data_IF_508684967722
#
_entry.id   IF_508684967722
#
_cell.length_a   1.000
_cell.length_b   1.000
_cell.length_c   1.000
_cell.angle_alpha   90.00
_cell.angle_beta   90.00
_cell.angle_gamma   90.00
#
_symmetry.space_group_name_H-M   'P 1'
#
loop_
_entity.id
_entity.type
_entity.pdbx_description
1 polymer ?
#
# COMPACT_ATOMS: atom_id res chain seq x y z
N UNK A 1 -38.31 -21.18 8.04
CA UNK A 1 -38.12 -21.82 6.88
C UNK A 1 -38.18 -23.05 6.91
N UNK A 2 -39.28 -23.76 7.42
CA UNK A 2 -39.72 -24.96 7.17
C UNK A 2 -40.47 -25.16 5.77
N UNK A 3 -40.50 -25.83 4.37
CA UNK A 3 -41.35 -25.55 3.75
C UNK A 3 -41.79 -27.37 4.08
N UNK A 4 -42.99 -27.86 3.76
CA UNK A 4 -43.09 -28.95 3.92
C UNK A 4 -43.00 -29.79 2.45
N UNK A 5 -41.58 -30.17 2.61
CA UNK A 5 -41.35 -31.20 2.27
C UNK A 5 -40.86 -31.58 0.64
N UNK A 6 -41.13 -30.48 -0.18
CA UNK A 6 -41.15 -30.92 -1.33
C UNK A 6 -39.65 -30.12 -1.98
N UNK A 7 -38.38 -31.30 -1.97
CA UNK A 7 -37.70 -31.76 -2.50
C UNK A 7 -37.73 -31.33 -3.83
N UNK A 8 -36.91 -31.11 -4.36
CA UNK A 8 -36.90 -30.86 -6.43
C UNK A 8 -36.67 -32.56 -6.45
N UNK A 9 -37.84 -33.45 -7.31
CA UNK A 9 -37.90 -34.25 -7.66
C UNK A 9 -37.68 -34.43 -8.65
N UNK A 10 -36.59 -33.79 -9.71
CA UNK A 10 -35.94 -33.87 -10.94
C UNK A 10 -35.00 -32.79 -10.82
N UNK A 11 -34.26 -32.90 -11.85
CA UNK A 11 -32.89 -31.83 -12.69
C UNK A 11 -33.69 -30.91 -12.82
N UNK A 12 -34.78 -30.49 -13.78
CA UNK A 12 -35.48 -29.21 -13.61
C UNK A 12 -35.98 -28.64 -12.55
N UNK A 13 -36.60 -29.19 -12.01
CA UNK A 13 -36.53 -27.94 -10.65
C UNK A 13 -35.59 -28.11 -9.82
N UNK A 14 -34.19 -28.65 -9.81
CA UNK A 14 -33.05 -28.45 -9.19
C UNK A 14 -32.65 -26.47 -10.12
N UNK A 15 -32.38 -26.59 -11.42
CA UNK A 15 -32.11 -25.95 -12.02
C UNK A 15 -32.92 -24.32 -11.79
N UNK A 16 -34.44 -24.82 -11.93
CA UNK A 16 -34.93 -23.49 -12.03
C UNK A 16 -34.80 -22.96 -10.42
N UNK A 17 -34.64 -23.81 -8.76
CA UNK A 17 -33.92 -23.05 -7.62
C UNK A 17 -33.20 -22.44 -7.91
N UNK A 18 -31.95 -23.30 -8.48
CA UNK A 18 -31.08 -22.68 -8.75
C UNK A 18 -30.91 -21.10 -9.48
N UNK A 19 -31.45 -21.10 -10.50
CA UNK A 19 -31.87 -19.51 -11.06
C UNK A 19 -32.49 -18.80 -10.71
N UNK A 20 -33.24 -18.87 -9.33
CA UNK A 20 -33.87 -18.21 -8.47
C UNK A 20 -32.79 -17.49 -7.30
N UNK A 21 -32.37 -18.35 -7.15
CA UNK A 21 -31.15 -18.32 -6.27
C UNK A 21 -30.20 -17.36 -6.61
N UNK A 22 -29.62 -17.53 -7.97
CA UNK A 22 -28.67 -16.61 -8.74
C UNK A 22 -29.66 -15.24 -9.46
N UNK A 23 -30.68 -15.40 -9.53
CA UNK A 23 -31.38 -14.02 -9.87
C UNK A 23 -31.48 -13.05 -8.34
N UNK A 24 -31.67 -13.66 -7.24
CA UNK A 24 -31.82 -12.70 -6.32
C UNK A 24 -30.79 -12.95 -5.83
N UNK A 25 -29.15 -13.34 -6.20
CA UNK A 25 -27.97 -12.52 -5.66
C UNK A 25 -27.83 -11.84 -6.69
N UNK A 26 -27.42 -11.67 -8.05
CA UNK A 26 -27.43 -10.95 -8.91
C UNK A 26 -28.60 -9.58 -8.75
N UNK A 27 -29.40 -9.33 -8.01
CA UNK A 27 -30.40 -8.41 -7.87
C UNK A 27 -30.12 -8.04 -6.31
N UNK A 28 -30.10 -8.67 -5.22
CA UNK A 28 -29.88 -7.74 -3.83
C UNK A 28 -29.53 -6.62 -4.10
N UNK A 29 -27.96 -6.28 -4.76
CA UNK A 29 -27.59 -5.29 -4.45
C UNK A 29 -28.63 -4.17 -4.65
N UNK A 30 -29.17 -3.79 -5.87
CA UNK A 30 -30.31 -2.93 -6.21
C UNK A 30 -31.08 -2.58 -6.37
N UNK A 31 -31.25 -3.58 -4.93
CA UNK A 31 -32.56 -4.16 -3.84
C UNK A 31 -32.28 -3.59 -3.01
N UNK A 32 -31.29 -3.69 -2.08
CA UNK A 32 -30.63 -3.07 -0.76
C UNK A 32 -30.63 -1.35 -1.43
N UNK A 33 -30.06 -1.42 -2.04
CA UNK A 33 -29.27 -0.19 -2.13
C UNK A 33 -31.08 1.01 -2.53
N UNK A 34 -31.77 0.67 -3.09
CA UNK A 34 -33.42 1.26 -3.61
C UNK A 34 -33.94 1.43 -2.09
N UNK A 35 -33.69 0.14 -1.37
CA UNK A 35 -34.75 0.09 0.10
C UNK A 35 -34.10 0.77 0.74
N UNK A 36 -32.29 1.26 1.09
CA UNK A 36 -31.80 2.05 1.87
C UNK A 36 -32.29 3.66 1.36
N UNK A 37 -32.47 3.75 -0.13
CA UNK A 37 -32.36 5.54 -1.00
C UNK A 37 -33.67 5.85 -0.35
N UNK A 38 -35.14 4.72 -0.03
CA UNK A 38 -36.30 5.55 -0.20
C UNK A 38 -36.61 5.24 1.70
N UNK A 39 -35.92 4.64 2.75
CA UNK A 39 -36.56 4.66 3.72
C UNK A 39 -35.99 5.36 4.68
N UNK A 40 -34.23 5.93 3.99
CA UNK A 40 -33.79 6.97 4.30
C UNK A 40 -33.80 8.32 3.93
N UNK A 41 -34.97 8.60 2.89
CA UNK A 41 -34.93 9.83 1.72
C UNK A 41 -33.55 9.84 1.36
N UNK A 42 -32.25 8.59 0.95
CA UNK A 42 -31.18 9.20 0.26
C UNK A 42 -31.25 9.74 -0.96
N UNK A 43 -30.72 10.55 -1.72
CA UNK A 43 -29.80 10.79 -2.92
C UNK A 43 -29.52 9.41 -4.02
N UNK A 44 -29.37 9.78 -5.20
CA UNK A 44 -28.56 8.81 -5.93
C UNK A 44 -27.28 9.03 -6.11
N UNK A 45 -27.07 7.47 -6.26
CA UNK A 45 -25.11 7.08 -5.80
C UNK A 45 -24.94 7.95 -6.61
N UNK A 46 -23.53 8.80 -6.14
CA UNK A 46 -22.18 9.40 -6.98
C UNK A 46 -21.00 8.62 -6.96
N UNK A 47 -20.06 8.71 -7.93
CA UNK A 47 -19.54 7.91 -8.13
C UNK A 47 -18.04 8.25 -7.44
N UNK A 48 -17.43 8.14 -6.36
CA UNK A 48 -16.26 8.10 -6.53
C UNK A 48 -14.81 6.79 -6.91
N UNK A 49 -13.71 8.30 -7.50
CA UNK A 49 -12.71 6.92 -8.33
C UNK A 49 -11.57 7.74 -7.14
N UNK A 50 -10.86 6.14 -6.94
CA UNK A 50 -9.22 6.57 -6.21
C UNK A 50 -8.32 6.29 -7.12
N UNK A 51 -7.67 7.15 -7.54
CA UNK A 51 -5.96 6.70 -7.97
C UNK A 51 -4.87 6.98 -7.35
N UNK A 52 -3.81 6.36 -7.42
CA UNK A 52 -2.22 6.01 -6.89
C UNK A 52 -1.45 6.31 -7.33
N UNK A 53 -0.35 7.64 -7.35
CA UNK A 53 0.69 7.96 -8.35
C UNK A 53 1.66 8.52 -7.87
N UNK A 54 2.77 8.07 -7.89
CA UNK A 54 3.09 7.18 -9.15
C UNK A 54 2.78 5.70 -8.83
N UNK A 55 1.94 4.71 -9.73
CA UNK A 55 1.59 3.29 -9.32
C UNK A 55 2.60 2.51 -8.17
N UNK A 56 2.29 2.18 -7.09
CA UNK A 56 3.21 1.06 -6.18
C UNK A 56 3.55 2.02 -5.26
N UNK A 57 3.69 3.65 -5.36
CA UNK A 57 4.38 4.21 -4.09
C UNK A 57 3.65 4.42 -2.81
N UNK A 58 1.84 3.82 -2.44
CA UNK A 58 1.36 3.96 -1.50
C UNK A 58 -0.10 2.96 -1.75
N UNK A 59 -0.85 3.36 -0.68
CA UNK A 59 -2.20 2.97 -0.47
C UNK A 59 -3.11 3.70 -0.31
N UNK A 60 -4.25 3.89 -0.34
CA UNK A 60 -5.36 4.54 0.78
C UNK A 60 -6.53 3.97 0.97
N UNK A 61 -6.49 4.54 2.37
CA UNK A 61 -7.75 3.40 3.18
C UNK A 61 -8.91 4.55 2.87
N UNK A 62 -10.00 4.21 2.31
CA UNK A 62 -11.07 4.79 2.11
C UNK A 62 -12.32 4.06 3.83
N UNK A 63 -12.30 4.84 4.66
CA UNK A 63 -12.78 4.16 5.61
C UNK A 63 -12.43 2.66 6.44
N UNK A 64 -13.23 1.88 6.08
CA UNK A 64 -12.57 0.52 6.47
C UNK A 64 -11.83 -0.72 5.23
N UNK A 65 -12.04 -0.21 3.92
CA UNK A 65 -11.15 -0.40 2.55
C UNK A 65 -10.19 -0.07 2.39
N UNK A 66 -8.89 -1.15 2.59
CA UNK A 66 -7.37 -0.57 2.06
C UNK A 66 -7.73 -0.67 0.56
N UNK A 67 -7.30 0.59 -0.39
CA UNK A 67 -7.18 0.60 -1.87
C UNK A 67 -5.66 0.41 -2.02
N UNK A 68 -4.64 -0.50 -2.89
CA UNK A 68 -3.37 -0.65 -3.06
C UNK A 68 -3.51 -1.42 -4.83
N UNK A 69 -4.95 -0.87 -5.48
CA UNK A 69 -4.64 -0.82 -6.89
C UNK A 69 -4.23 0.44 -7.60
N UNK A 70 -3.53 0.83 -8.82
CA UNK A 70 -3.83 2.31 -9.19
C UNK A 70 -4.91 2.89 -9.30
N UNK A 71 -5.95 2.27 -9.93
CA UNK A 71 -7.13 2.66 -9.76
C UNK A 71 -8.33 2.10 -9.34
N UNK A 72 -9.22 3.08 -8.59
CA UNK A 72 -10.44 2.35 -7.83
C UNK A 72 -11.42 2.62 -8.40
N UNK A 73 -12.64 2.51 -8.48
CA UNK A 73 -14.28 3.12 -8.06
C UNK A 73 -15.12 2.65 -7.28
N UNK A 74 -15.92 3.46 -6.66
CA UNK A 74 -16.83 2.77 -5.57
C UNK A 74 -18.29 3.97 -6.07
N UNK A 75 -19.05 3.70 -5.41
CA UNK A 75 -20.36 4.51 -5.25
C UNK A 75 -21.16 4.80 -3.83
N UNK A 76 -21.34 5.58 -3.58
CA UNK A 76 -21.21 6.44 -1.99
C UNK A 76 -22.96 7.53 -2.20
N UNK A 77 -23.22 7.20 -1.08
CA UNK A 77 -24.40 8.27 -0.98
C UNK A 77 -24.19 9.73 -0.98
N UNK A 78 -24.46 10.78 -1.53
CA UNK A 78 -24.17 12.20 -1.41
C UNK A 78 -25.20 12.36 -0.03
N UNK A 79 -23.85 13.31 0.78
CA UNK A 79 -24.31 13.69 2.19
C UNK A 79 -23.79 12.75 3.18
N UNK A 80 -22.85 11.77 3.13
CA UNK A 80 -22.83 11.13 4.06
C UNK A 80 -21.14 11.26 3.45
N UNK A 81 -20.23 11.43 4.59
CA UNK A 81 -18.48 11.93 4.58
C UNK A 81 -17.98 10.77 4.51
N UNK A 82 -16.86 10.91 3.73
CA UNK A 82 -16.09 9.00 3.55
C UNK A 82 -14.43 9.97 4.58
N UNK A 83 -14.29 9.08 5.21
CA UNK A 83 -12.81 9.73 5.41
C UNK A 83 -11.38 8.59 4.50
N UNK A 84 -10.99 9.49 3.95
CA UNK A 84 -9.51 8.91 3.35
C UNK A 84 -8.36 9.32 3.92
N UNK A 85 -7.53 8.15 3.86
CA UNK A 85 -6.00 8.06 4.34
C UNK A 85 -5.45 7.67 3.40
N UNK A 86 -4.50 8.48 3.22
CA UNK A 86 -2.83 7.91 2.37
C UNK A 86 -1.80 7.50 2.99
N UNK A 87 -1.48 6.50 2.49
CA UNK A 87 -0.59 5.74 3.31
C UNK A 87 1.02 5.57 1.95
N UNK A 88 2.04 5.78 2.78
CA UNK A 88 3.11 5.83 1.57
C UNK A 88 3.60 4.35 2.48
N UNK A 89 4.32 3.70 1.05
CA UNK A 89 4.88 2.91 0.76
C UNK A 89 6.70 3.17 1.27
N UNK A 90 7.52 2.24 1.57
CA UNK A 90 9.11 2.29 2.09
C UNK A 90 9.50 3.30 0.13
N UNK A 91 10.60 4.21 0.83
CA UNK A 91 10.99 5.12 -0.72
C UNK A 91 10.07 6.07 -1.15
N UNK A 92 8.83 6.31 -0.65
CA UNK A 92 7.73 7.56 -0.83
C UNK A 92 7.46 8.36 0.25
N UNK A 93 7.13 9.39 0.40
CA UNK A 93 6.24 10.44 0.95
C UNK A 93 4.79 10.58 0.28
N UNK A 94 4.09 10.91 1.44
CA UNK A 94 2.55 11.41 0.61
C UNK A 94 3.19 12.78 0.14
N UNK A 95 2.38 13.00 -0.74
CA UNK A 95 2.75 15.24 -1.34
C UNK A 95 1.61 15.64 -0.98
N UNK A 96 0.86 15.31 -1.54
CA UNK A 96 -0.60 15.89 -1.47
C UNK A 96 -1.93 14.98 -2.47
N UNK A 97 -2.82 15.47 -2.50
CA UNK A 97 -4.24 15.40 -2.94
C UNK A 97 -4.26 16.05 -4.03
N UNK A 98 -4.30 15.66 -5.31
CA UNK A 98 -4.60 16.45 -6.46
C UNK A 98 -5.61 17.45 -6.61
N UNK A 99 -6.70 17.05 -6.77
CA UNK A 99 -8.01 17.38 -6.62
C UNK A 99 -8.54 18.33 -5.47
N UNK A 100 -7.87 17.68 -4.22
CA UNK A 100 -8.16 18.58 -3.60
C UNK A 100 -7.17 19.36 -2.59
N UNK A 101 -7.32 20.60 -2.22
CA UNK A 101 -6.18 21.78 -1.84
C UNK A 101 -5.86 21.61 -0.33
N UNK A 102 -5.68 20.45 0.12
CA UNK A 102 -5.74 19.74 1.29
C UNK A 102 -4.37 18.52 1.35
N UNK A 103 -3.30 19.32 2.28
CA UNK A 103 -2.21 18.39 2.09
C UNK A 103 -1.94 17.64 2.73
N UNK A 104 -3.03 17.35 3.95
CA UNK A 104 -3.03 16.24 5.31
C UNK A 104 -3.25 15.30 4.37
N UNK A 105 -2.58 14.27 4.87
CA UNK A 105 -2.70 12.84 4.71
C UNK A 105 -4.14 11.88 4.97
N UNK A 106 -4.60 12.98 5.91
CA UNK A 106 -6.22 12.42 6.09
C UNK A 106 -7.01 13.30 6.18
N UNK A 107 -8.08 13.10 5.21
CA UNK A 107 -8.92 14.23 4.88
C UNK A 107 -10.90 13.44 4.45
N UNK A 108 -11.41 14.14 4.85
CA UNK A 108 -13.24 14.17 5.21
C UNK A 108 -13.55 14.44 4.08
N UNK A 109 -14.49 14.13 2.90
CA UNK A 109 -14.77 14.32 2.02
C UNK A 109 -16.60 13.85 1.92
N UNK A 110 -17.32 14.86 1.25
CA UNK A 110 -18.80 14.21 1.06
C UNK A 110 -18.97 14.26 -0.51
N UNK A 111 -19.63 13.21 -1.20
CA UNK A 111 -19.68 12.86 -2.23
C UNK A 111 -20.63 13.79 -3.06
N UNK A 112 -20.54 14.75 -3.48
CA UNK A 112 -22.12 15.64 -3.75
C UNK A 112 -22.33 14.92 -5.31
N UNK A 113 -21.23 15.06 -5.84
CA UNK A 113 -21.22 13.93 -7.84
C UNK A 113 -19.99 13.51 -8.16
N UNK A 114 -20.39 12.50 -9.21
CA UNK A 114 -19.40 11.89 -9.58
C UNK A 114 -17.54 12.74 -9.09
N UNK A 115 -16.65 12.11 -8.73
CA UNK A 115 -15.51 13.03 -8.31
C UNK A 115 -14.12 11.84 -7.87
N UNK A 116 -13.11 12.18 -8.55
CA UNK A 116 -11.69 12.01 -9.17
C UNK A 116 -11.02 11.96 -7.65
N UNK A 117 -10.40 11.30 -6.84
CA UNK A 117 -8.98 11.67 -6.19
C UNK A 117 -7.97 11.25 -6.34
N UNK A 118 -6.89 11.41 -6.28
CA UNK A 118 -5.58 11.14 -6.79
C UNK A 118 -4.41 11.55 -5.69
N UNK A 119 -4.32 10.15 -4.57
CA UNK A 119 -3.30 10.14 -3.87
C UNK A 119 -2.27 11.16 -4.76
N UNK A 120 -1.08 11.61 -4.56
CA UNK A 120 0.27 11.80 -5.05
C UNK A 120 1.06 11.66 -4.39
N UNK A 121 1.94 10.79 -4.48
CA UNK A 121 3.35 10.28 -3.53
C UNK A 121 4.68 10.73 -4.27
N UNK A 122 5.58 11.16 -3.85
CA UNK A 122 7.10 11.61 -4.33
C UNK A 122 8.21 10.97 -3.79
N UNK A 123 9.17 10.29 -4.27
CA UNK A 123 9.79 9.49 -3.87
C UNK A 123 10.67 10.51 -2.62
N UNK A 124 11.21 9.24 -1.70
CA UNK A 124 12.04 10.14 -0.47
C UNK A 124 13.43 10.43 -1.54
N UNK A 125 13.75 11.78 -1.35
CA UNK A 125 14.62 12.69 -1.47
C UNK A 125 15.55 11.65 -1.03
N UNK A 126 16.69 10.94 -1.42
CA UNK A 126 18.21 10.30 -0.74
C UNK A 126 18.69 11.63 -0.06
N UNK A 127 18.60 12.41 0.86
CA UNK A 127 18.91 13.62 1.04
C UNK A 127 20.03 13.60 2.43
N UNK A 128 20.00 12.43 2.63
CA UNK A 128 21.01 11.97 3.32
C UNK A 128 21.73 10.37 3.47
N UNK A 129 23.02 10.58 3.15
CA UNK A 129 23.75 9.61 3.46
C UNK A 129 23.21 8.11 3.67
N UNK A 130 22.66 7.30 2.55
CA UNK A 130 22.20 6.39 2.08
C UNK A 130 22.88 4.94 1.90
N UNK A 131 23.37 4.27 3.33
CA UNK A 131 24.51 3.07 3.67
C UNK A 131 23.55 1.59 2.83
N UNK A 132 23.90 1.21 1.91
CA UNK A 132 23.43 -0.31 1.30
C UNK A 132 24.29 -1.16 1.59
N UNK A 133 24.09 -2.13 1.95
CA UNK A 133 25.18 -3.35 1.08
C UNK A 133 25.16 -3.86 0.21
N UNK A 134 26.42 -3.74 -0.52
CA UNK A 134 26.66 -3.72 -1.75
C UNK A 134 26.91 -5.07 -2.00
N UNK A 135 27.97 -5.83 -1.61
CA UNK A 135 28.58 -6.89 -1.70
C UNK A 135 28.53 -7.80 -0.54
N UNK A 136 28.53 -9.34 -0.39
CA UNK A 136 28.92 -9.79 0.44
C UNK A 136 29.78 -10.80 0.44
N UNK A 137 30.70 -11.41 0.37
CA UNK A 137 31.69 -11.88 0.02
C UNK A 137 32.18 -13.36 1.48
N UNK A 138 31.50 -14.41 1.83
CA UNK A 138 31.46 -15.46 2.72
C UNK A 138 31.82 -16.23 2.13
N UNK A 139 32.25 -17.13 1.03
CA UNK A 139 33.06 -18.03 0.58
C UNK A 139 33.84 -18.27 -0.46
N UNK A 140 35.21 -17.98 -0.61
CA UNK A 140 35.45 -17.79 -1.21
C UNK A 140 36.67 -19.29 -1.78
N UNK A 141 37.14 -19.08 -2.77
CA UNK A 141 37.67 -20.12 -3.54
C UNK A 141 38.78 -20.43 -3.05
N UNK A 142 39.52 -22.00 -2.89
CA UNK A 142 40.62 -22.56 -2.33
C UNK A 142 41.84 -22.20 -2.95
N UNK A 143 41.55 -21.20 -4.03
CA UNK A 143 42.73 -20.60 -4.72
C UNK A 143 42.98 -19.21 -4.67
N UNK A 144 41.62 -18.79 -3.90
CA UNK A 144 42.06 -17.09 -3.64
C UNK A 144 41.10 -16.81 -2.41
N UNK A 145 41.68 -16.81 -1.34
CA UNK A 145 40.12 -16.28 -0.41
C UNK A 145 41.19 -15.47 0.54
N UNK A 146 40.19 -13.78 0.00
CA UNK A 146 40.70 -13.49 0.88
C UNK A 146 40.16 -12.96 2.16
N UNK A 147 39.68 -14.10 2.67
CA UNK A 147 38.44 -14.10 3.59
C UNK A 147 37.24 -13.49 3.57
N UNK A 148 36.20 -13.45 4.46
CA UNK A 148 35.29 -12.55 4.44
C UNK A 148 34.86 -11.36 4.67
N UNK A 149 34.61 -10.75 3.88
CA UNK A 149 34.17 -9.27 4.10
C UNK A 149 32.64 -8.80 3.53
N UNK A 150 32.21 -7.60 3.97
CA UNK A 150 31.43 -6.73 3.28
C UNK A 150 31.58 -5.34 3.04
N UNK A 151 31.38 -5.15 1.87
CA UNK A 151 30.97 -4.04 1.28
C UNK A 151 29.74 -2.89 1.34
N UNK A 152 29.97 -1.78 2.21
CA UNK A 152 29.17 -1.05 1.79
C UNK A 152 29.46 0.00 0.93
N UNK A 153 28.16 0.52 0.57
CA UNK A 153 28.02 1.69 -0.51
C UNK A 153 27.20 3.20 -0.29
N UNK A 154 27.47 3.84 0.03
CA UNK A 154 26.61 5.27 0.64
C UNK A 154 26.04 5.57 -1.36
N UNK A 155 25.17 5.14 -1.32
CA UNK A 155 24.40 5.79 -2.46
C UNK A 155 23.52 7.16 -2.64
N UNK A 156 23.94 7.99 -1.27
CA UNK A 156 23.56 9.28 -1.14
C UNK A 156 24.54 10.66 -1.79
N UNK A 157 24.14 11.92 -1.82
CA UNK A 157 25.04 12.57 -2.02
C UNK A 157 25.53 13.33 -1.19
N UNK A 158 25.68 13.05 -0.39
CA UNK A 158 26.10 13.91 0.95
C UNK A 158 27.13 12.64 2.02
N UNK A 159 28.62 13.11 2.07
CA UNK A 159 29.17 12.01 3.07
C UNK A 159 28.58 11.60 4.77
N UNK A 160 29.23 10.88 4.72
CA UNK A 160 28.44 10.28 5.84
C UNK A 160 29.44 9.61 6.69
N UNK A 161 29.42 9.88 8.23
CA UNK A 161 30.14 9.95 9.44
C UNK A 161 29.86 8.50 9.73
N UNK A 162 30.46 7.37 9.52
CA UNK A 162 29.95 6.51 10.03
C UNK A 162 30.78 5.64 11.63
N UNK A 163 31.20 6.79 12.22
CA UNK A 163 31.87 6.85 13.47
C UNK A 163 31.29 5.81 14.91
N UNK A 164 31.44 5.06 15.13
CA UNK A 164 30.72 4.19 16.00
C UNK A 164 29.45 3.52 15.45
N UNK A 165 29.20 3.16 14.41
CA UNK A 165 28.33 2.50 13.72
C UNK A 165 29.06 1.18 14.32
N UNK A 166 27.18 0.38 14.39
CA UNK A 166 27.38 -1.51 14.66
C UNK A 166 27.19 -2.28 13.30
N UNK A 167 27.88 -2.97 12.94
CA UNK A 167 27.54 -4.10 11.76
C UNK A 167 27.09 -5.34 12.66
N UNK A 168 26.00 -5.93 12.70
CA UNK A 168 26.53 -7.24 13.18
C UNK A 168 24.95 -8.28 12.26
N UNK A 169 25.78 -9.10 12.35
CA UNK A 169 23.98 -10.32 12.28
C UNK A 169 23.29 -10.32 13.14
N UNK A 170 23.03 -11.60 12.67
CA UNK A 170 21.39 -12.21 13.82
C UNK A 170 22.19 -12.68 15.17
N UNK A 171 23.45 -12.56 15.48
CA UNK A 171 23.90 -12.80 16.65
C UNK A 171 24.42 -12.21 17.52
N UNK A 172 24.21 -11.67 18.47
CA UNK A 172 24.73 -10.47 19.47
C UNK A 172 25.97 -10.40 20.08
N UNK A 173 26.78 -11.68 19.57
CA UNK A 173 28.16 -11.60 20.23
C UNK A 173 29.27 -11.17 18.70
N UNK A 174 27.96 -11.58 17.78
CA UNK A 174 28.96 -11.19 16.39
C UNK A 174 29.02 -9.65 16.07
N UNK A 175 29.41 -8.84 16.97
CA UNK A 175 29.69 -7.19 16.83
C UNK A 175 30.77 -6.82 16.29
N UNK A 176 30.70 -6.21 15.18
CA UNK A 176 31.85 -5.15 14.48
C UNK A 176 31.39 -3.22 14.89
N UNK A 177 32.67 -2.68 15.49
CA UNK A 177 32.02 -1.37 15.68
C UNK A 177 32.93 -0.63 14.64
N UNK A 178 32.49 0.04 13.39
CA UNK A 178 32.96 1.28 13.06
C UNK A 178 33.93 2.10 13.43
N UNK A 179 35.12 1.70 13.12
CA UNK A 179 36.22 3.06 14.10
C UNK A 179 35.67 4.25 13.79
N UNK A 180 35.88 5.44 14.69
CA UNK A 180 35.86 6.67 15.13
C UNK A 180 36.77 7.35 14.00
N UNK A 181 36.23 8.50 13.36
CA UNK A 181 36.41 9.32 12.09
C UNK A 181 36.37 8.23 10.84
N UNK A 182 35.60 7.53 11.14
CA UNK A 182 35.37 6.80 9.74
C UNK A 182 33.96 7.49 8.66
N UNK A 183 34.53 8.23 7.42
CA UNK A 183 33.96 9.28 6.96
C UNK A 183 33.70 8.22 5.32
N UNK A 184 32.47 7.43 5.04
CA UNK A 184 32.40 7.40 3.59
C UNK A 184 31.23 7.93 3.10
N UNK A 185 32.56 8.47 1.41
CA UNK A 185 32.01 9.51 0.80
C UNK A 185 31.11 9.32 -0.05
N UNK A 186 30.39 10.25 -0.62
CA UNK A 186 29.46 10.40 -1.33
C UNK A 186 29.48 9.28 -2.55
N UNK A 187 29.00 8.79 -2.86
CA UNK A 187 29.26 7.60 -4.49
C UNK A 187 30.31 6.60 -4.05
N UNK A 188 30.72 6.05 -2.78
CA UNK A 188 31.66 6.04 -2.62
C UNK A 188 31.82 4.30 -1.31
N UNK A 189 32.80 3.65 -1.51
CA UNK A 189 32.74 2.48 -1.05
C UNK A 189 33.31 2.43 0.22
N UNK A 190 33.21 1.37 0.75
CA UNK A 190 33.85 0.41 2.19
C UNK A 190 33.95 -0.76 2.85
N UNK A 191 34.84 -0.99 2.48
CA UNK A 191 34.93 -2.52 3.18
C UNK A 191 35.01 -2.95 4.71
N UNK A 192 34.44 -4.23 5.04
CA UNK A 192 34.53 -4.45 6.40
C UNK A 192 35.31 -5.67 6.24
N UNK A 193 36.14 -6.07 6.28
CA UNK A 193 36.92 -7.66 6.71
C UNK A 193 37.82 -7.93 7.77
#
# INVERSE_FOLDING_TARGET
>A
WYNNGNWPNSTVNWEERLNIMENFGNNRRSYAINHLRNELELPNLAQLTINISPVGAGSVDLNTLSIDESSWSGYYFPGIPVNLSAKQKDGFIFSHWLEFPDSNQTIQVDITNPFTLTAIFTPTELTSGNVVINEINYNSSDDFDPGDWVELFNSGELDLDMSGWIFKDDNDDHIFNIPESTILNSNSYLIIA
#
